data_IF_781188163774
#
_entry.id   IF_781188163774
#
_cell.length_a   1.000
_cell.length_b   1.000
_cell.length_c   1.000
_cell.angle_alpha   90.00
_cell.angle_beta   90.00
_cell.angle_gamma   90.00
#
_symmetry.space_group_name_H-M   'P 1'
#
loop_
_entity.id
_entity.type
_entity.pdbx_description
1 polymer ?
#
# COMPACT_ATOMS: atom_id res chain seq x y z
N UNK A 1 4.00 24.61 -12.78
CA UNK A 1 4.24 24.26 -11.41
C UNK A 1 3.40 23.46 -10.52
N UNK A 2 1.84 23.43 -11.14
CA UNK A 2 1.02 22.46 -10.64
C UNK A 2 1.15 21.11 -10.66
N UNK A 3 1.52 21.10 -12.04
CA UNK A 3 2.06 19.73 -12.72
C UNK A 3 3.17 18.97 -11.91
N UNK A 4 4.33 19.61 -12.16
CA UNK A 4 5.27 19.00 -10.70
C UNK A 4 4.80 18.72 -9.31
N UNK A 5 3.97 19.16 -8.84
CA UNK A 5 3.34 18.66 -7.37
C UNK A 5 2.90 17.27 -7.68
N UNK A 6 1.58 17.50 -8.90
CA UNK A 6 1.09 16.53 -9.20
C UNK A 6 1.73 15.15 -9.46
N UNK A 7 2.38 15.15 -10.39
CA UNK A 7 3.44 13.81 -10.70
C UNK A 7 3.86 13.60 -9.76
N UNK A 8 4.73 14.37 -8.99
CA UNK A 8 5.80 13.50 -7.46
C UNK A 8 4.50 12.74 -6.73
N UNK A 9 3.41 13.64 -6.41
CA UNK A 9 2.87 12.96 -5.51
C UNK A 9 2.18 11.97 -5.80
N UNK A 10 1.76 11.84 -7.04
CA UNK A 10 1.47 10.31 -7.62
C UNK A 10 2.61 9.36 -7.70
N UNK A 11 3.78 9.99 -8.07
CA UNK A 11 5.14 8.97 -7.58
C UNK A 11 5.36 8.29 -6.46
N UNK A 12 4.86 9.11 -5.51
CA UNK A 12 5.60 8.60 -4.24
C UNK A 12 4.21 8.11 -3.64
N UNK A 13 2.63 7.74 -4.31
CA UNK A 13 1.75 6.81 -4.02
C UNK A 13 1.83 5.62 -4.53
N UNK A 14 2.51 5.47 -5.90
CA UNK A 14 2.50 4.82 -6.71
C UNK A 14 3.67 3.55 -6.13
N UNK A 15 4.70 3.86 -5.68
CA UNK A 15 6.00 3.94 -4.92
C UNK A 15 5.35 2.82 -3.68
N UNK A 16 4.52 3.23 -2.80
CA UNK A 16 4.04 3.11 -2.00
C UNK A 16 3.24 1.56 -2.09
N UNK A 17 2.28 1.46 -2.87
CA UNK A 17 1.79 0.74 -3.27
C UNK A 17 2.74 -0.52 -4.10
N UNK A 18 3.55 -0.66 -4.75
CA UNK A 18 4.30 -1.13 -5.67
C UNK A 18 4.83 -2.24 -4.59
N UNK A 19 5.35 -1.37 -3.35
CA UNK A 19 6.37 -1.57 -1.86
C UNK A 19 5.54 -2.74 -1.29
N UNK A 20 4.03 -2.30 -0.68
CA UNK A 20 2.96 -3.26 0.46
C UNK A 20 2.90 -4.48 -1.13
N UNK A 21 2.78 -4.32 -2.58
CA UNK A 21 2.06 -5.52 -3.61
C UNK A 21 3.45 -6.32 -3.51
N UNK A 22 4.64 -6.07 -3.63
CA UNK A 22 5.42 -6.81 -2.99
C UNK A 22 6.13 -7.62 -2.28
N UNK A 23 5.48 -6.89 -0.85
CA UNK A 23 5.43 -7.69 0.39
C UNK A 23 4.37 -8.79 0.47
N UNK A 24 3.49 -8.53 0.04
CA UNK A 24 1.98 -9.26 -0.13
C UNK A 24 2.38 -10.43 -1.18
N UNK A 25 3.14 -10.26 -1.86
CA UNK A 25 3.57 -11.22 -2.83
C UNK A 25 4.67 -12.47 -2.28
N UNK A 26 5.90 -11.44 -1.12
CA UNK A 26 7.09 -12.19 -0.52
C UNK A 26 6.06 -12.91 0.52
N UNK A 27 5.04 -12.56 0.98
CA UNK A 27 4.73 -13.33 2.62
C UNK A 27 3.98 -14.30 1.98
N UNK A 28 4.55 -15.46 2.85
CA UNK A 28 4.03 -16.91 2.46
C UNK A 28 2.39 -17.36 2.77
N UNK A 29 1.76 -15.89 3.12
CA UNK A 29 0.59 -15.94 4.17
C UNK A 29 -0.87 -15.84 2.86
N UNK A 30 -1.44 -16.37 2.92
CA UNK A 30 -2.88 -16.53 2.16
C UNK A 30 -3.15 -15.08 2.63
N UNK A 31 -4.07 -14.34 1.77
CA UNK A 31 -5.16 -13.44 1.72
C UNK A 31 -6.03 -13.39 3.10
N UNK A 32 -6.49 -14.68 3.16
CA UNK A 32 -7.50 -14.48 4.29
C UNK A 32 -6.47 -14.26 5.56
N UNK A 33 -5.61 -15.01 5.99
CA UNK A 33 -4.36 -14.76 7.02
C UNK A 33 -3.95 -13.57 7.40
N UNK A 34 -3.57 -12.61 6.04
CA UNK A 34 -3.16 -11.32 6.33
C UNK A 34 -4.70 -10.65 6.48
N UNK A 35 -5.89 -10.98 6.42
CA UNK A 35 -6.62 -10.37 6.74
C UNK A 35 -7.05 -10.58 8.49
N UNK A 36 -6.87 -11.68 8.45
CA UNK A 36 -7.37 -11.87 10.02
C UNK A 36 -6.42 -11.16 10.67
N UNK A 37 -5.15 -11.21 10.70
CA UNK A 37 -4.13 -10.33 11.04
C UNK A 37 -3.69 -8.83 10.94
N UNK A 38 -4.41 -8.50 9.92
CA UNK A 38 -4.28 -7.00 9.44
C UNK A 38 -5.77 -6.04 10.21
N UNK A 39 -6.53 -6.73 10.20
CA UNK A 39 -7.79 -6.25 9.95
C UNK A 39 -8.16 -5.96 8.55
N UNK A 40 -7.41 -5.91 7.41
CA UNK A 40 -7.72 -4.72 6.77
C UNK A 40 -8.78 -5.91 5.68
N UNK A 41 -9.50 -5.28 4.68
CA UNK A 41 -10.84 -6.05 4.33
C UNK A 41 -9.81 -6.90 3.37
N UNK A 42 -10.67 -8.21 2.82
CA UNK A 42 -10.42 -9.12 1.73
C UNK A 42 -10.21 -8.46 0.50
N UNK A 43 -11.02 -7.68 0.34
CA UNK A 43 -11.55 -7.14 -0.78
C UNK A 43 -10.04 -5.74 -0.92
N UNK A 44 -10.09 -5.17 -0.27
CA UNK A 44 -8.62 -4.37 -0.01
C UNK A 44 -7.48 -5.19 -0.93
N UNK A 45 -7.07 -6.15 0.13
CA UNK A 45 -6.34 -6.91 -0.14
C UNK A 45 -6.03 -7.66 -1.64
N UNK A 46 -7.14 -7.98 -2.21
CA UNK A 46 -7.61 -8.47 -3.86
C UNK A 46 -7.10 -7.46 -4.52
N UNK A 47 -7.71 -6.28 -4.18
CA UNK A 47 -7.24 -5.19 -5.20
C UNK A 47 -5.70 -4.44 -5.19
N UNK A 48 -5.60 -4.91 -4.23
CA UNK A 48 -3.66 -4.21 -4.23
C UNK A 48 -3.47 -5.25 -4.68
N UNK A 49 -3.24 -7.10 -5.21
CA UNK A 49 -2.28 -8.01 -5.52
C UNK A 49 -2.73 -7.82 -6.90
N UNK A 50 -3.83 -7.72 -7.47
CA UNK A 50 -4.46 -7.69 -9.05
C UNK A 50 -4.43 -6.90 -9.61
N UNK A 51 -4.32 -5.42 -9.29
CA UNK A 51 -4.75 -4.19 -9.64
C UNK A 51 -3.31 -3.88 -9.90
N UNK A 52 -2.73 -2.83 -11.11
CA UNK A 52 -1.98 -2.24 -10.85
C UNK A 52 -1.98 -0.86 -10.41
N UNK A 53 -3.28 -0.58 -10.61
CA UNK A 53 -3.27 0.91 -9.67
C UNK A 53 -4.33 0.93 -8.65
N UNK A 54 -3.90 0.28 -7.32
CA UNK A 54 -5.20 -0.03 -6.41
C UNK A 54 -5.50 1.14 -6.02
N UNK A 55 -6.71 1.38 -6.17
CA UNK A 55 -7.77 2.40 -5.43
C UNK A 55 -8.21 2.12 -4.07
N UNK A 56 -7.04 2.44 -2.87
CA UNK A 56 -7.45 2.10 -1.65
C UNK A 56 -7.09 3.89 -0.84
N UNK A 57 -8.10 3.38 0.15
CA UNK A 57 -7.53 4.63 1.03
C UNK A 57 -6.00 4.84 1.97
N UNK A 58 -5.73 6.21 1.48
CA UNK A 58 -4.24 6.10 2.85
C UNK A 58 -4.54 5.40 3.75
N UNK A 59 -5.05 5.76 4.32
CA UNK A 59 -5.12 4.68 5.52
C UNK A 59 -5.11 3.23 5.56
N UNK A 60 -5.71 3.25 4.75
CA UNK A 60 -5.42 1.22 4.58
C UNK A 60 -4.18 1.09 3.86
N UNK A 61 -3.64 1.86 3.03
CA UNK A 61 -1.80 1.78 2.62
C UNK A 61 -1.17 2.33 4.18
N UNK A 62 -1.54 2.66 4.97
CA UNK A 62 -0.59 2.98 5.97
C UNK A 62 -1.15 1.86 7.09
N UNK A 63 -1.92 1.35 6.84
CA UNK A 63 -1.92 0.26 8.00
C UNK A 63 -1.56 -1.10 7.06
N UNK A 64 -1.44 -1.31 5.97
CA UNK A 64 -0.67 -2.47 5.37
C UNK A 64 0.49 -2.18 5.31
N UNK A 65 1.34 -0.86 5.56
CA UNK A 65 2.80 -0.56 5.71
C UNK A 65 3.18 -1.06 6.81
N UNK A 66 2.39 -0.88 7.98
CA UNK A 66 2.62 -1.32 9.41
C UNK A 66 2.65 -2.53 9.83
N UNK A 67 1.76 -2.91 8.71
CA UNK A 67 1.63 -4.67 9.07
C UNK A 67 2.70 -5.61 8.63
N UNK A 68 3.29 -4.83 7.67
CA UNK A 68 4.69 -4.99 7.39
C UNK A 68 6.27 -4.48 7.89
N UNK A 69 5.89 -3.61 9.11
CA UNK A 69 7.24 -3.13 9.21
C UNK A 69 7.87 -2.06 9.28
N UNK A 70 6.66 -1.12 7.94
CA UNK A 70 6.77 0.11 7.41
C UNK A 70 6.56 0.88 8.24
N UNK A 71 7.33 2.78 8.57
CA UNK A 71 6.69 3.60 8.43
C UNK A 71 6.54 4.72 7.71
N UNK A 72 5.39 5.46 7.74
CA UNK A 72 6.19 6.72 6.55
C UNK A 72 6.45 7.47 6.78
N UNK A 73 7.57 7.95 7.00
CA UNK A 73 8.50 9.19 7.07
C UNK A 73 7.74 10.31 6.57
N UNK A 74 7.51 11.35 6.97
CA UNK A 74 7.69 12.38 6.45
C UNK A 74 8.72 13.03 6.13
N UNK A 75 8.56 13.37 4.83
CA UNK A 75 9.73 14.07 4.13
C UNK A 75 9.66 15.21 4.58
N UNK A 76 11.44 15.16 5.34
CA UNK A 76 11.98 16.45 5.97
C UNK A 76 11.74 17.67 5.08
N UNK A 77 11.85 18.76 5.24
CA UNK A 77 11.98 20.23 4.11
C UNK A 77 13.07 20.12 3.46
#
# INVERSE_FOLDING_TARGET
MLEYFIEREYTVIMDIYKTIRKELLKSEKTRYAIWKESGISEQILWKVYHSEQPCISLKNAEDLLEYFGYELQKRGK
#
